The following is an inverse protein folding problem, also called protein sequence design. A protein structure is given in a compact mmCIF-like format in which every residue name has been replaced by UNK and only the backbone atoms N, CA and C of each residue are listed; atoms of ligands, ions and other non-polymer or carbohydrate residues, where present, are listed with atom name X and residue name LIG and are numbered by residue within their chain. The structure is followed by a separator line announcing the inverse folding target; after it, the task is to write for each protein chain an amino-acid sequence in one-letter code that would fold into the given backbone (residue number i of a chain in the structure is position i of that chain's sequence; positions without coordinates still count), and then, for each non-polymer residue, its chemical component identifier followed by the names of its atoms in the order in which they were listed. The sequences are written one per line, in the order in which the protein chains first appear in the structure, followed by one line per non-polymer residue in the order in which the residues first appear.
data_IF_841817092067
#
_entry.id   IF_841817092067
#
_cell.length_a   1.000
_cell.length_b   1.000
_cell.length_c   1.000
_cell.angle_alpha   90.00
_cell.angle_beta   90.00
_cell.angle_gamma   90.00
#
_symmetry.space_group_name_H-M   'P 1'
#
loop_
_entity.id
_entity.type
_entity.pdbx_description
1 polymer ?
#
# COMPACT_ATOMS: atom_id res chain seq x y z
N UNK A 1 -14.12 17.52 8.57
CA UNK A 1 -13.38 16.30 9.39
C UNK A 1 -13.76 15.18 10.12
N UNK A 2 -13.46 14.32 9.90
CA UNK A 2 -13.63 12.67 10.64
C UNK A 2 -12.41 12.40 11.29
N UNK A 3 -12.58 12.55 12.71
CA UNK A 3 -11.90 11.98 13.48
C UNK A 3 -11.36 10.61 13.54
N UNK A 4 -10.22 9.67 13.74
CA UNK A 4 -10.02 8.78 13.75
C UNK A 4 -11.36 7.67 15.04
N UNK A 5 -11.56 8.45 15.67
CA UNK A 5 -12.29 7.87 16.39
C UNK A 5 -13.80 7.78 16.05
N UNK A 6 -14.32 8.34 14.52
CA UNK A 6 -15.76 8.07 14.30
C UNK A 6 -15.45 7.08 12.85
N UNK A 7 -14.22 7.04 12.57
CA UNK A 7 -13.99 5.73 11.38
C UNK A 7 -13.64 4.47 12.14
N UNK A 8 -13.35 4.31 13.48
CA UNK A 8 -13.07 3.76 14.40
C UNK A 8 -14.58 2.28 14.46
N UNK A 9 -15.60 2.65 14.60
CA UNK A 9 -16.82 1.73 15.01
C UNK A 9 -16.59 0.70 13.36
N UNK A 10 -16.84 1.46 12.15
CA UNK A 10 -16.64 0.88 10.68
C UNK A 10 -15.64 -0.48 10.45
N UNK A 11 -14.15 0.01 11.11
CA UNK A 11 -13.12 -0.96 10.45
C UNK A 11 -12.35 -1.76 12.08
N UNK A 12 -13.06 -1.67 13.02
CA UNK A 12 -12.83 -2.23 14.63
C UNK A 12 -12.70 -3.44 14.17
N UNK A 13 -13.75 -3.97 13.17
CA UNK A 13 -13.96 -5.51 13.06
C UNK A 13 -12.63 -6.28 12.51
N UNK A 14 -11.83 -5.63 11.54
CA UNK A 14 -10.40 -5.92 11.46
C UNK A 14 -9.75 -6.39 12.03
N UNK A 15 -9.60 -6.38 13.47
CA UNK A 15 -9.11 -6.68 14.66
C UNK A 15 -9.49 -8.60 14.70
N UNK A 16 -10.89 -8.22 14.46
CA UNK A 16 -11.71 -9.69 15.07
C UNK A 16 -11.31 -10.37 14.02
N UNK A 17 -11.50 -9.96 13.21
CA UNK A 17 -10.82 -11.16 10.92
C UNK A 17 -9.42 -11.45 11.34
N UNK A 18 -8.26 -9.86 11.99
CA UNK A 18 -6.94 -10.78 11.73
C UNK A 18 -6.83 -11.89 12.55
N UNK A 19 -7.20 -11.81 14.47
CA UNK A 19 -7.10 -12.74 15.22
C UNK A 19 -7.81 -14.27 14.41
N UNK A 20 -8.73 -13.88 13.71
CA UNK A 20 -9.68 -15.38 12.77
C UNK A 20 -9.29 -15.99 11.97
N UNK A 21 -7.91 -15.49 11.42
CA UNK A 21 -6.99 -15.43 10.64
C UNK A 21 -6.67 -14.80 9.34
N UNK A 22 -7.45 -13.46 8.99
CA UNK A 22 -6.80 -12.87 7.97
C UNK A 22 -5.51 -12.21 8.15
N UNK A 23 -4.55 -12.18 6.89
CA UNK A 23 -3.18 -12.30 7.34
C UNK A 23 -2.87 -10.05 6.93
N UNK A 24 -3.43 -9.36 6.82
CA UNK A 24 -3.44 -8.03 6.49
C UNK A 24 -4.95 -7.69 6.59
N UNK A 25 -4.90 -6.04 6.51
CA UNK A 25 -5.75 -5.00 6.05
C UNK A 25 -5.08 -4.32 4.83
N UNK A 26 -5.66 -3.86 4.02
CA UNK A 26 -5.27 -3.04 2.80
C UNK A 26 -5.89 -1.52 3.20
N UNK A 27 -4.71 -0.91 2.64
CA UNK A 27 -4.95 0.66 2.02
C UNK A 27 -4.91 0.74 0.17
N UNK A 28 -5.78 1.06 -0.27
CA UNK A 28 -6.01 1.04 -1.98
C UNK A 28 -6.10 2.76 -2.12
N UNK A 29 -5.29 3.32 -3.54
CA UNK A 29 -5.59 3.99 -4.09
C UNK A 29 -5.66 4.14 -5.66
N UNK A 30 -6.88 4.57 -6.00
CA UNK A 30 -6.99 3.89 -7.50
C UNK A 30 -6.12 4.66 -8.64
N UNK A 31 -6.03 5.63 -8.37
CA UNK A 31 -5.06 6.59 -9.66
C UNK A 31 -4.13 7.51 -8.62
N UNK A 32 -2.49 7.83 -9.19
CA UNK A 32 -1.97 8.41 -8.68
C UNK A 32 -1.50 9.30 -10.15
N UNK A 33 -0.14 9.95 -9.53
CA UNK A 33 0.69 11.49 -10.22
C UNK A 33 1.66 10.70 -10.36
N UNK A 34 1.92 9.88 -11.80
CA UNK A 34 3.16 9.03 -11.80
C UNK A 34 4.25 9.91 -12.36
N UNK A 35 4.39 11.20 -12.58
CA UNK A 35 5.29 12.41 -12.92
C UNK A 35 6.11 12.16 -11.96
N UNK A 36 6.40 12.00 -11.08
CA UNK A 36 7.18 11.71 -10.03
C UNK A 36 7.64 10.83 -8.70
N UNK A 37 6.83 9.37 -9.60
CA UNK A 37 7.33 8.34 -9.29
C UNK A 37 8.52 7.85 -8.68
N UNK A 38 9.23 8.02 -9.41
CA UNK A 38 10.69 7.54 -8.90
C UNK A 38 11.29 8.69 -7.62
N UNK A 39 11.40 9.72 -7.54
CA UNK A 39 11.61 10.86 -6.60
C UNK A 39 10.55 10.58 -5.42
N UNK A 40 9.26 9.54 -5.50
CA UNK A 40 8.48 9.04 -4.69
C UNK A 40 8.97 8.19 -3.59
N UNK A 41 8.95 7.17 -4.80
CA UNK A 41 9.86 5.77 -3.88
C UNK A 41 11.34 5.77 -3.34
N UNK A 42 11.95 6.60 -3.73
CA UNK A 42 13.31 7.10 -3.65
C UNK A 42 13.08 7.65 -1.66
N UNK A 43 12.13 8.94 -1.77
CA UNK A 43 11.85 9.61 -0.55
C UNK A 43 11.14 8.65 0.38
N UNK A 44 10.03 7.94 0.03
CA UNK A 44 9.85 6.50 0.96
C UNK A 44 10.70 6.01 1.86
N UNK A 45 11.78 5.25 0.28
CA UNK A 45 13.06 4.42 0.74
C UNK A 45 14.21 5.02 1.89
N UNK A 46 13.97 6.38 1.81
CA UNK A 46 15.35 7.40 2.62
C UNK A 46 14.34 7.15 3.82
N UNK A 47 13.15 6.97 4.19
CA UNK A 47 12.58 6.75 5.59
C UNK A 47 12.47 5.73 6.71
N UNK A 48 12.37 4.98 5.41
CA UNK A 48 12.01 3.34 6.12
C UNK A 48 13.41 2.86 6.68
N UNK A 49 13.23 1.40 7.70
CA UNK A 49 14.13 1.30 8.56
C UNK A 49 15.11 0.13 8.16
N UNK A 50 13.86 -1.05 7.17
CA UNK A 50 14.63 -1.90 6.41
C UNK A 50 13.19 -1.77 4.89
N UNK A 51 13.83 -2.31 3.61
CA UNK A 51 12.96 -2.90 2.70
C UNK A 51 13.79 -3.14 1.57
N UNK A 52 13.03 -3.52 0.28
CA UNK A 52 13.49 -4.86 -0.20
C UNK A 52 11.99 -4.94 -1.63
N UNK A 53 12.81 -5.34 -2.77
CA UNK A 53 11.75 -5.83 -3.60
C UNK A 53 11.99 -6.94 -3.33
N UNK A 54 10.41 -7.96 -3.63
CA UNK A 54 10.67 -9.35 -3.18
C UNK A 54 9.95 -9.79 -4.42
N UNK A 55 8.95 -9.48 -5.05
CA UNK A 55 7.98 -9.86 -6.45
C UNK A 55 7.47 -9.05 -7.08
N UNK A 56 8.00 -8.86 -8.66
CA UNK A 56 7.49 -8.41 -9.22
C UNK A 56 6.05 -9.22 -10.54
N UNK A 57 5.22 -8.58 -11.00
CA UNK A 57 4.68 -9.23 -12.23
C UNK A 57 5.42 -8.41 -13.28
N UNK A 58 5.92 -9.88 -14.16
CA UNK A 58 6.89 -9.45 -15.16
C UNK A 58 6.04 -9.48 -16.83
N UNK A 59 5.87 -8.42 -17.37
CA UNK A 59 5.33 -8.33 -18.69
C UNK A 59 5.72 -9.61 -20.00
N UNK A 60 5.10 -9.99 -20.69
CA UNK A 60 4.95 -11.02 -21.85
C UNK A 60 6.14 -11.05 -22.69
N UNK A 61 7.18 -9.89 -22.25
CA UNK A 61 8.00 -9.81 -23.54
C UNK A 61 9.40 -9.65 -22.59
N UNK A 62 9.48 -10.46 -21.36
CA UNK A 62 10.46 -11.24 -20.92
C UNK A 62 10.70 -12.14 -20.70
N UNK A 63 12.31 -12.43 -20.61
CA UNK A 63 12.59 -13.85 -20.85
C UNK A 63 12.94 -14.74 -19.36
N UNK A 64 13.08 -15.98 -19.51
CA UNK A 64 13.16 -16.37 -18.22
C UNK A 64 14.69 -16.14 -17.42
N UNK A 65 15.46 -15.30 -18.10
CA UNK A 65 16.66 -14.68 -17.68
C UNK A 65 16.43 -13.55 -16.84
N UNK A 66 15.41 -13.26 -16.85
CA UNK A 66 15.23 -11.78 -16.46
C UNK A 66 15.09 -12.57 -15.15
N UNK A 67 14.33 -13.18 -14.63
CA UNK A 67 13.46 -14.00 -13.55
C UNK A 67 14.64 -14.38 -12.62
N UNK A 68 15.70 -14.80 -12.91
CA UNK A 68 16.87 -15.61 -12.54
C UNK A 68 17.71 -15.12 -12.13
N UNK A 69 17.69 -13.38 -11.36
CA UNK A 69 18.35 -12.79 -10.54
C UNK A 69 17.87 -11.53 -9.75
N UNK A 70 18.26 -11.57 -8.23
CA UNK A 70 18.43 -10.82 -8.05
C UNK A 70 18.58 -9.23 -8.39
N UNK A 71 17.57 -8.12 -7.96
CA UNK A 71 18.13 -6.80 -8.85
C UNK A 71 17.97 -5.88 -7.39
N UNK A 72 18.65 -4.88 -7.79
CA UNK A 72 19.01 -3.81 -7.39
C UNK A 72 17.53 -2.62 -7.25
N UNK A 73 17.38 -1.90 -6.26
CA UNK A 73 16.38 -1.32 -6.17
C UNK A 73 16.03 -0.04 -7.43
N UNK A 74 17.40 0.38 -8.23
CA UNK A 74 17.45 1.51 -9.06
C UNK A 74 16.96 0.87 -10.88
N UNK A 75 17.40 -1.24 -10.52
CA UNK A 75 16.79 -1.69 -11.62
C UNK A 75 15.43 -1.95 -11.97
N UNK A 76 14.54 -2.41 -10.83
CA UNK A 76 13.01 -2.62 -10.33
C UNK A 76 12.64 -1.27 -10.77
N UNK A 77 13.13 0.21 -10.56
CA UNK A 77 12.57 0.99 -10.94
C UNK A 77 12.39 1.54 -12.27
N UNK A 78 13.42 1.52 -12.63
CA UNK A 78 14.10 0.82 -14.96
C UNK A 78 12.73 0.52 -15.04
N UNK A 79 12.58 -1.28 -14.59
CA UNK A 79 11.58 -2.11 -15.26
C UNK A 79 10.69 -1.32 -15.39
N UNK A 80 10.27 -0.73 -14.16
CA UNK A 80 8.81 -0.52 -14.47
C UNK A 80 8.85 0.80 -15.12
N UNK A 81 9.46 1.82 -15.22
CA UNK A 81 9.37 3.06 -16.11
C UNK A 81 9.62 2.41 -17.66
N UNK A 82 10.35 1.42 -18.01
CA UNK A 82 9.89 0.68 -19.76
C UNK A 82 9.21 -0.17 -19.36
N UNK A 83 8.28 -0.83 -19.34
CA UNK A 83 7.13 -1.42 -19.68
C UNK A 83 7.54 -3.04 -19.14
N UNK A 84 8.96 -3.46 -18.44
CA UNK A 84 9.10 -4.32 -18.56
C UNK A 84 8.57 -5.36 -16.79
N UNK A 85 8.36 -4.54 -16.11
CA UNK A 85 7.29 -5.18 -15.31
C UNK A 85 6.02 -4.51 -15.24
N UNK A 86 5.19 -4.70 -14.95
CA UNK A 86 3.11 -4.24 -14.89
C UNK A 86 2.92 -3.91 -13.17
N UNK A 87 3.67 -4.17 -12.43
CA UNK A 87 3.74 -4.75 -10.87
C UNK A 87 4.84 -4.24 -10.25
N UNK A 88 5.18 -2.81 -9.36
CA UNK A 88 6.30 -2.97 -8.74
C UNK A 88 6.09 -3.13 -7.08
N UNK A 89 6.49 -3.88 -6.50
CA UNK A 89 6.17 -4.10 -5.13
C UNK A 89 7.45 -3.90 -4.47
N UNK A 90 7.27 -3.19 -3.55
CA UNK A 90 8.50 -2.29 -2.39
C UNK A 90 7.49 -2.85 -0.71
N UNK A 91 8.34 -3.68 -0.31
CA UNK A 91 8.26 -4.55 1.18
C UNK A 91 9.04 -3.57 2.43
N UNK A 92 8.80 -3.05 3.13
CA UNK A 92 9.07 -2.38 4.20
C UNK A 92 9.01 -1.96 5.56
N UNK A 93 9.59 -1.57 6.56
CA UNK A 93 9.24 -1.90 7.63
C UNK A 93 9.10 0.05 8.34
N UNK A 94 8.25 0.60 8.94
CA UNK A 94 8.46 1.88 9.28
C UNK A 94 8.36 1.86 10.45
N UNK A 95 9.04 2.83 11.69
CA UNK A 95 9.38 3.27 13.03
C UNK A 95 8.88 4.38 12.96
N UNK A 96 7.63 4.22 13.26
CA UNK A 96 6.69 5.77 13.70
C UNK A 96 6.98 6.06 15.38
N UNK A 97 7.61 5.94 16.14
CA UNK A 97 8.05 5.94 17.22
C UNK A 97 7.17 5.58 18.31
N UNK A 98 7.75 4.04 18.37
CA UNK A 98 7.09 3.07 19.50
C UNK A 98 6.25 2.11 18.46
N UNK A 99 5.30 2.69 17.24
CA UNK A 99 4.84 1.82 16.26
C UNK A 99 5.25 1.13 15.22
N UNK A 100 5.91 -0.15 15.08
CA UNK A 100 6.20 -0.37 13.99
C UNK A 100 5.45 -1.32 12.84
N UNK A 101 5.79 -0.82 11.86
CA UNK A 101 4.72 -1.17 10.74
C UNK A 101 5.23 -1.82 9.51
N UNK A 102 4.56 -3.38 9.35
CA UNK A 102 5.42 -3.99 8.28
C UNK A 102 4.21 -3.73 6.98
N UNK A 103 4.90 -3.14 5.63
CA UNK A 103 3.49 -2.61 5.32
C UNK A 103 4.59 -3.18 3.88
N UNK A 104 3.76 -3.29 2.70
CA UNK A 104 4.12 -3.80 1.25
C UNK A 104 3.46 -2.66 0.26
N UNK A 105 4.00 -1.84 -0.50
CA UNK A 105 3.07 -1.39 -1.99
C UNK A 105 3.31 -2.07 -2.31
N UNK A 106 2.08 -2.18 -3.32
CA UNK A 106 2.15 -2.86 -4.58
C UNK A 106 1.43 -1.55 -5.69
N UNK A 107 2.62 -1.86 -6.81
CA UNK A 107 1.93 -0.19 -7.61
C UNK A 107 1.91 -0.87 -8.85
N UNK A 108 0.55 -0.71 -9.61
CA UNK A 108 -0.02 -1.42 -10.70
C UNK A 108 -0.32 -0.75 -11.83
N UNK A 109 0.20 -0.85 -12.71
CA UNK A 109 -0.45 -0.45 -14.34
C UNK A 109 -1.58 -1.02 -14.60
N UNK A 110 -2.54 -0.14 -14.17
CA UNK A 110 -4.02 -0.75 -14.52
C UNK A 110 -4.27 -0.35 -16.13
N UNK A 111 -4.32 0.23 -16.52
CA UNK A 111 -4.14 0.26 -18.05
C UNK A 111 -3.19 1.48 -18.52
N UNK A 112 -3.10 1.68 -19.78
CA UNK A 112 -2.06 2.41 -20.55
C UNK A 112 -1.57 3.61 -20.17
N UNK A 113 -2.59 4.06 -18.73
CA UNK A 113 -2.87 6.22 -18.54
C UNK A 113 -2.84 5.57 -17.01
N UNK A 114 -3.40 4.13 -16.54
CA UNK A 114 -3.82 4.65 -14.88
C UNK A 114 -2.93 3.45 -14.22
N UNK A 115 -2.58 4.26 -13.30
CA UNK A 115 -1.68 3.88 -11.99
C UNK A 115 -1.96 4.07 -10.68
N UNK A 116 -2.32 2.70 -10.20
CA UNK A 116 -3.15 2.62 -8.95
C UNK A 116 -1.67 2.01 -7.56
N UNK A 117 -2.17 2.23 -6.66
CA UNK A 117 -1.49 1.63 -5.65
C UNK A 117 -2.28 0.80 -4.43
N UNK A 118 -1.73 -0.68 -3.78
CA UNK A 118 -2.26 -1.30 -2.92
C UNK A 118 -1.14 -1.26 -2.26
N UNK A 119 -1.35 -0.83 -0.85
CA UNK A 119 -0.83 -1.00 0.38
C UNK A 119 -1.11 -1.78 1.29
N UNK A 120 -0.73 -2.64 1.47
CA UNK A 120 -1.10 -3.93 2.42
C UNK A 120 -0.18 -3.50 3.63
N UNK A 121 -1.14 -3.55 4.89
CA UNK A 121 -0.26 -3.69 6.30
C UNK A 121 -0.61 -4.98 6.69
N UNK A 122 0.56 -5.96 7.03
CA UNK A 122 0.73 -7.05 7.48
C UNK A 122 -0.10 -6.96 9.47
N UNK A 123 -0.81 -8.23 9.64
CA UNK A 123 -1.63 -8.08 10.88
C UNK A 123 -0.68 -8.48 11.88
N UNK A 124 0.98 -9.16 11.62
CA UNK A 124 1.63 -9.22 12.89
C UNK A 124 2.19 -8.21 14.21
N UNK A 125 2.67 -7.07 13.30
CA UNK A 125 2.71 -6.07 14.37
C UNK A 125 1.87 -5.15 14.61
N UNK A 126 0.41 -5.51 14.50
CA UNK A 126 -0.93 -4.86 14.89
C UNK A 126 -1.40 -5.98 16.18
N UNK A 127 -1.20 -7.17 16.07
CA UNK A 127 -2.03 -7.99 16.73
C UNK A 127 -1.26 -8.41 17.98
N UNK A 128 0.25 -8.01 17.84
CA UNK A 128 1.31 -8.11 18.68
C UNK A 128 1.77 -6.93 19.76
N UNK A 129 1.23 -6.01 19.35
CA UNK A 129 1.08 -4.64 20.49
C UNK A 129 0.09 -4.58 21.32
N UNK A 130 0.41 -3.54 22.11
CA UNK A 130 0.02 -3.67 23.74
C UNK A 130 -2.11 -2.55 23.21
N UNK A 131 -1.60 -2.13 22.56
CA UNK A 131 -2.77 -1.30 21.66
C UNK A 131 -3.12 -1.09 20.15
N UNK A 132 -3.77 -2.49 19.76
CA UNK A 132 -4.05 -2.97 17.95
C UNK A 132 -4.84 -1.76 17.55
N UNK A 133 -5.55 -0.94 18.37
CA UNK A 133 -6.08 0.58 17.90
C UNK A 133 -5.09 1.50 17.54
N UNK A 134 -3.94 1.16 18.20
CA UNK A 134 -3.44 2.70 17.82
C UNK A 134 -2.47 2.54 16.68
N UNK A 135 -1.93 1.09 16.45
CA UNK A 135 -1.24 0.70 15.66
C UNK A 135 -1.94 1.02 13.69
N UNK A 136 -3.56 0.72 14.11
CA UNK A 136 -4.67 0.69 12.80
C UNK A 136 -4.33 2.29 12.83
N UNK A 137 -4.52 3.23 13.83
CA UNK A 137 -4.68 4.54 13.37
C UNK A 137 -3.35 5.18 12.74
N UNK A 138 -2.52 4.57 13.33
CA UNK A 138 -0.98 5.21 12.91
C UNK A 138 -1.14 4.41 11.08
N UNK A 139 -1.45 3.31 10.57
CA UNK A 139 -1.39 2.58 9.42
C UNK A 139 -2.22 3.40 8.93
N UNK A 140 -3.33 3.67 8.77
CA UNK A 140 -4.39 4.91 8.44
C UNK A 140 -4.07 5.89 7.75
N UNK A 141 -2.84 7.06 8.76
CA UNK A 141 -2.54 7.93 8.68
C UNK A 141 -1.26 7.61 7.48
N UNK A 142 -0.69 6.68 7.74
CA UNK A 142 0.57 6.06 6.99
C UNK A 142 -0.42 6.02 5.27
N UNK A 143 -1.62 5.30 5.64
CA UNK A 143 -1.57 5.08 3.95
C UNK A 143 -1.98 6.90 3.58
N UNK A 144 -3.25 7.65 4.36
CA UNK A 144 -3.36 8.98 3.77
C UNK A 144 -2.09 9.80 3.28
N UNK A 145 -0.61 9.66 4.26
CA UNK A 145 0.74 10.54 3.51
C UNK A 145 1.11 9.82 2.58
N UNK A 146 1.17 8.49 2.46
CA UNK A 146 1.36 7.88 1.27
C UNK A 146 0.17 8.39 -0.02
N UNK A 147 -0.76 8.35 0.22
CA UNK A 147 -2.10 9.44 -1.24
C UNK A 147 -1.48 10.46 -1.51
N UNK A 148 -1.25 11.33 -0.08
CA UNK A 148 -0.71 12.85 -0.56
C UNK A 148 1.22 12.77 -1.14
N UNK A 149 1.77 11.65 -0.73
CA UNK A 149 2.77 11.39 -1.69
C UNK A 149 2.92 11.60 -2.79
N UNK A 150 2.26 10.24 -3.40
CA UNK A 150 1.96 9.68 -5.05
C UNK A 150 0.60 10.80 -5.25
N UNK A 151 0.11 12.27 -4.62
CA UNK A 151 -0.21 13.32 -5.53
C UNK A 151 -1.70 11.91 -5.72
N UNK A 152 -2.29 10.95 -5.18
CA UNK A 152 -3.74 10.76 -5.49
C UNK A 152 -4.67 11.18 -5.18
N UNK A 153 -6.04 11.01 -5.90
CA UNK A 153 -7.24 11.64 -5.37
C UNK A 153 -7.89 11.19 -4.04
N UNK A 154 -7.95 10.01 -3.66
CA UNK A 154 -8.41 9.45 -2.46
C UNK A 154 -7.90 7.87 -2.39
N UNK A 155 -8.25 7.69 -0.66
CA UNK A 155 -7.10 6.32 -0.51
C UNK A 155 -8.39 5.50 0.16
N UNK A 156 -8.75 4.42 0.11
CA UNK A 156 -9.55 3.20 0.82
C UNK A 156 -9.07 2.26 1.57
N UNK A 157 -9.77 1.51 2.53
CA UNK A 157 -9.08 0.83 3.50
C UNK A 157 -10.08 -0.16 3.49
N UNK A 158 -9.61 -1.45 3.34
CA UNK A 158 -10.62 -2.29 3.34
C UNK A 158 -9.98 -4.21 3.54
N UNK A 159 -10.89 -5.00 3.87
CA UNK A 159 -10.31 -6.28 4.46
C UNK A 159 -9.53 -7.31 3.16
N UNK A 160 -8.75 -7.98 2.68
CA UNK A 160 -8.47 -8.50 1.54
C UNK A 160 -9.62 -9.11 0.60
N UNK A 161 -9.52 -8.50 -0.34
CA UNK A 161 -10.60 -9.04 -1.33
C UNK A 161 -10.30 -8.84 -2.24
N UNK A 162 -11.35 -9.42 -4.29
CA UNK A 162 -10.54 -9.09 -5.07
C UNK A 162 -11.43 -8.18 -5.76
N UNK A 163 -11.83 -7.41 -5.44
CA UNK A 163 -13.24 -6.06 -6.04
C UNK A 163 -12.33 -4.84 -5.19
N UNK A 164 -11.50 -4.34 -6.08
CA UNK A 164 -11.20 -2.74 -5.79
C UNK A 164 -11.82 -1.56 -6.19
N UNK A 165 -12.14 -0.58 -5.15
CA UNK A 165 -12.46 0.65 -5.43
C UNK A 165 -12.23 0.77 -7.12
N UNK A 166 -13.02 1.71 -7.56
CA UNK A 166 -12.60 2.14 -9.06
C UNK A 166 -12.29 3.52 -9.32
N UNK A 167 -13.08 4.61 -8.39
CA UNK A 167 -12.92 5.87 -8.33
C UNK A 167 -13.50 6.33 -6.56
N UNK A 168 -13.63 7.62 -6.55
CA UNK A 168 -14.66 8.29 -5.55
C UNK A 168 -16.17 8.24 -5.05
N UNK A 169 -16.51 7.40 -6.34
CA UNK A 169 -17.97 7.18 -6.68
C UNK A 169 -18.47 6.09 -6.95
N UNK A 170 -17.58 4.91 -6.98
CA UNK A 170 -17.72 3.51 -7.63
C UNK A 170 -16.94 2.49 -6.91
N UNK A 171 -17.36 2.24 -5.41
CA UNK A 171 -16.77 1.25 -4.49
C UNK A 171 -17.26 0.30 -3.89
N UNK A 172 -17.12 -1.17 -3.69
CA UNK A 172 -17.56 -1.81 -2.95
C UNK A 172 -18.24 -1.30 -1.63
N UNK A 173 -19.14 -1.96 -0.85
CA UNK A 173 -19.38 -1.45 0.51
C UNK A 173 -18.88 -1.83 1.75
N UNK A 174 -17.57 -2.86 1.78
CA UNK A 174 -16.81 -3.45 2.57
C UNK A 174 -15.66 -2.56 2.62
N UNK A 175 -15.31 -1.99 1.19
CA UNK A 175 -13.85 -0.62 1.40
C UNK A 175 -14.81 0.84 2.10
N UNK A 176 -13.89 1.57 2.88
CA UNK A 176 -14.24 2.27 3.13
C UNK A 176 -13.54 3.76 2.98
N UNK A 177 -14.01 4.94 2.25
CA UNK A 177 -13.88 6.00 1.74
C UNK A 177 -12.78 6.57 2.95
N UNK A 178 -11.71 6.88 3.13
CA UNK A 178 -11.26 7.64 4.06
C UNK A 178 -10.91 9.17 3.92
N UNK A 179 -11.90 9.63 3.87
CA UNK A 179 -12.16 11.35 4.09
C UNK A 179 -11.07 12.23 4.32
N UNK A 180 -10.78 11.97 5.41
CA UNK A 180 -9.95 12.85 6.17
C UNK A 180 -9.52 12.73 7.16
N UNK A 181 -8.06 12.84 7.22
CA UNK A 181 -6.97 12.44 8.26
C UNK A 181 -5.92 13.30 8.48
N UNK A 182 -5.65 14.68 9.34
CA UNK A 182 -4.90 15.36 9.17
C UNK A 182 -3.27 14.82 10.01
#
# INVERSE_FOLDING_TARGET
MESFEKLWPRISYFIDEMCSGMAFFEGYIPSIDATNLDANIRFLKAQVCDGSFDLSVWSNETTKQDWNREYSFNEYLNFFAIDKITMLNFEYQLDLKEVLLHLKLMIEKTDDTNISINIICYRDPILDHASPKDVMEKAIIEFHRLRNLFGGGVVFVGPDNLTYPVDDNDYPDHWIKIEYLD
#
